data_IF_178344887045
#
_entry.id   IF_178344887045
#
_cell.length_a   1.000
_cell.length_b   1.000
_cell.length_c   1.000
_cell.angle_alpha   90.00
_cell.angle_beta   90.00
_cell.angle_gamma   90.00
#
_symmetry.space_group_name_H-M   'P 1'
#
loop_
_entity.id
_entity.type
_entity.pdbx_description
1 polymer ?
#
# COMPACT_ATOMS: atom_id res chain seq x y z
N UNK A 1 -11.93 3.12 -13.45
CA UNK A 1 -11.26 1.91 -12.69
C UNK A 1 -11.68 1.93 -11.56
N UNK A 2 -11.33 0.71 -10.59
CA UNK A 2 -11.98 0.21 -9.16
C UNK A 2 -11.54 1.11 -8.10
N UNK A 3 -11.66 1.14 -7.08
CA UNK A 3 -11.27 1.52 -5.64
C UNK A 3 -10.19 0.68 -5.25
N UNK A 4 -10.25 -0.91 -5.92
CA UNK A 4 -8.96 -1.51 -5.87
C UNK A 4 -7.67 -1.25 -6.64
N UNK A 5 -8.17 -1.16 -7.84
CA UNK A 5 -7.03 -0.62 -9.32
C UNK A 5 -6.12 0.92 -8.45
N UNK A 6 -6.81 1.84 -7.95
CA UNK A 6 -6.80 3.14 -7.70
C UNK A 6 -5.69 2.67 -5.90
N UNK A 7 -6.07 1.78 -5.19
CA UNK A 7 -4.94 1.45 -4.04
C UNK A 7 -3.76 0.69 -4.54
N UNK A 8 -3.74 -0.15 -5.61
CA UNK A 8 -2.98 -0.50 -6.00
C UNK A 8 -2.06 0.12 -6.96
N UNK A 9 -2.59 0.92 -7.55
CA UNK A 9 -1.66 2.51 -8.11
C UNK A 9 -0.71 3.30 -7.23
N UNK A 10 -1.33 3.64 -6.12
CA UNK A 10 -0.62 4.24 -4.66
C UNK A 10 0.44 3.28 -4.03
N UNK A 11 -0.08 2.09 -4.14
CA UNK A 11 1.32 1.13 -4.00
C UNK A 11 2.24 1.15 -4.46
N UNK A 12 2.03 0.72 -5.39
CA UNK A 12 3.15 1.18 -6.87
C UNK A 12 4.18 2.10 -6.97
N UNK A 13 3.12 3.17 -6.49
CA UNK A 13 3.72 4.33 -6.71
C UNK A 13 4.76 4.89 -5.83
N UNK A 14 4.42 4.25 -4.00
CA UNK A 14 4.50 4.60 -3.00
C UNK A 14 6.46 3.46 -2.87
N UNK A 15 5.88 2.52 -3.59
CA UNK A 15 7.02 1.39 -3.76
C UNK A 15 8.21 2.40 -4.87
N UNK A 16 7.69 2.73 -5.72
CA UNK A 16 8.99 3.76 -7.03
C UNK A 16 9.40 5.53 -6.10
N UNK A 17 8.58 5.60 -4.79
CA UNK A 17 9.23 7.13 -4.42
C UNK A 17 10.22 6.41 -3.46
N UNK A 18 9.81 5.54 -2.35
CA UNK A 18 10.69 4.88 -1.66
C UNK A 18 11.61 4.60 -2.60
N UNK A 19 11.89 3.77 -3.15
CA UNK A 19 13.42 2.85 -4.20
C UNK A 19 13.94 4.71 -4.28
N UNK A 20 13.04 5.78 -4.72
CA UNK A 20 14.65 6.33 -5.26
C UNK A 20 14.63 7.78 -4.22
N UNK A 21 14.07 7.54 -2.57
CA UNK A 21 14.59 7.92 -1.52
C UNK A 21 15.19 7.42 -0.40
N UNK A 22 16.41 6.25 -0.61
CA UNK A 22 16.66 5.76 0.49
C UNK A 22 16.95 6.56 1.91
N UNK A 23 16.32 7.34 2.26
CA UNK A 23 16.81 8.22 3.42
C UNK A 23 15.73 8.22 4.36
N UNK A 24 14.30 7.29 4.30
CA UNK A 24 13.33 7.65 5.67
C UNK A 24 12.34 8.45 5.34
N UNK A 25 12.50 9.81 4.82
CA UNK A 25 11.61 10.99 5.31
C UNK A 25 11.50 11.44 3.81
N UNK A 26 10.45 11.57 3.27
CA UNK A 26 10.15 12.17 2.16
C UNK A 26 8.71 12.80 2.33
N UNK A 27 8.53 14.09 2.16
CA UNK A 27 7.07 14.51 2.13
C UNK A 27 6.35 14.22 1.21
N UNK A 28 6.81 13.33 0.04
CA UNK A 28 6.06 12.67 -1.26
C UNK A 28 5.84 11.44 -0.53
N UNK A 29 6.23 10.78 0.39
CA UNK A 29 6.22 9.52 0.96
C UNK A 29 4.45 9.57 2.08
N UNK A 30 4.80 10.90 3.01
CA UNK A 30 3.85 11.36 3.70
C UNK A 30 2.82 11.46 3.06
N UNK A 31 2.60 12.28 2.06
CA UNK A 31 1.23 12.77 1.13
C UNK A 31 1.15 11.49 0.50
N UNK A 32 1.97 10.52 -0.11
CA UNK A 32 1.17 9.48 -0.79
C UNK A 32 0.18 8.61 0.68
N UNK A 33 0.96 8.26 1.73
CA UNK A 33 0.72 7.21 2.93
C UNK A 33 -0.73 8.17 3.40
N UNK A 34 -1.19 9.35 3.49
CA UNK A 34 -2.36 10.12 3.58
C UNK A 34 -3.30 9.86 2.78
N UNK A 35 -2.81 10.19 1.33
CA UNK A 35 -3.84 9.59 1.02
C UNK A 35 -4.48 8.39 0.20
N UNK A 36 -3.35 7.38 1.07
CA UNK A 36 -3.87 5.75 1.07
C UNK A 36 -4.94 5.92 2.20
N UNK A 37 -4.56 6.38 2.74
CA UNK A 37 -5.68 6.21 4.25
C UNK A 37 -7.42 6.95 3.83
N UNK A 38 -7.08 7.96 3.27
CA UNK A 38 -8.43 8.43 2.54
C UNK A 38 -8.90 7.51 2.21
N UNK A 39 -7.84 6.86 1.42
CA UNK A 39 -9.10 5.72 -0.21
C UNK A 39 -8.99 4.37 1.00
N UNK A 40 -8.62 4.22 1.98
CA UNK A 40 -9.06 2.91 2.88
C UNK A 40 -10.11 3.35 3.74
N UNK A 41 -10.37 4.52 4.39
CA UNK A 41 -11.52 5.32 4.81
C UNK A 41 -12.70 4.92 3.84
N UNK A 42 -12.61 5.59 2.64
CA UNK A 42 -13.80 5.68 1.39
C UNK A 42 -13.83 4.35 0.90
N UNK A 43 -13.65 3.11 1.24
CA UNK A 43 -13.47 1.86 1.31
C UNK A 43 -14.51 1.44 1.98
N UNK A 44 -15.60 0.68 1.66
CA UNK A 44 -16.68 -0.02 2.46
C UNK A 44 -16.01 -1.19 3.32
N UNK A 45 -16.56 -2.11 4.02
CA UNK A 45 -15.68 -3.07 4.75
C UNK A 45 -16.22 -4.10 3.64
N UNK A 46 -17.21 -4.46 2.71
CA UNK A 46 -17.24 -5.18 1.85
C UNK A 46 -15.52 -5.16 0.79
N UNK A 47 -15.70 -3.96 0.55
CA UNK A 47 -14.74 -3.18 -0.40
C UNK A 47 -13.26 -3.54 0.34
N UNK A 48 -13.26 -3.67 1.50
CA UNK A 48 -11.65 -4.06 2.38
C UNK A 48 -11.68 -5.54 2.34
N UNK A 49 -12.85 -6.38 2.42
CA UNK A 49 -12.80 -7.70 2.80
C UNK A 49 -12.40 -8.35 1.46
N UNK A 50 -13.01 -7.69 0.19
CA UNK A 50 -12.71 -8.42 -1.27
C UNK A 50 -11.31 -7.49 -1.68
N UNK A 51 -10.80 -6.59 -1.41
CA UNK A 51 -9.40 -6.60 -0.90
C UNK A 51 -8.36 -7.30 -0.30
N UNK A 52 -8.37 -8.04 0.94
CA UNK A 52 -7.69 -8.85 1.75
C UNK A 52 -7.76 -10.21 0.33
N UNK A 53 -9.17 -10.84 0.48
CA UNK A 53 -9.18 -11.90 -0.48
C UNK A 53 -8.74 -11.82 -1.59
N UNK A 54 -8.22 -10.91 -2.38
CA UNK A 54 -7.43 -10.67 -3.52
C UNK A 54 -6.25 -10.41 -2.91
N UNK A 55 -5.22 -9.95 -1.98
CA UNK A 55 -4.23 -9.75 -1.35
C UNK A 55 -3.63 -11.92 -1.07
N UNK A 56 -4.68 -12.09 -0.57
CA UNK A 56 -4.18 -13.56 -0.28
C UNK A 56 -3.96 -14.27 -1.72
N UNK A 57 -5.07 -14.05 -2.48
CA UNK A 57 -4.74 -15.01 -4.20
C UNK A 57 -3.41 -14.26 -4.76
N UNK A 58 -2.78 -13.39 -4.79
CA UNK A 58 -1.65 -13.02 -5.00
C UNK A 58 -0.38 -13.83 -4.56
N UNK A 59 0.44 -14.63 -5.15
CA UNK A 59 1.17 -15.36 -4.96
C UNK A 59 2.28 -15.07 -4.24
N UNK A 60 2.40 -14.26 -3.24
CA UNK A 60 3.22 -13.44 -2.00
C UNK A 60 4.12 -12.58 -2.22
N UNK A 61 3.82 -11.89 -3.78
CA UNK A 61 4.63 -10.65 -4.53
C UNK A 61 4.78 -9.33 -3.06
N UNK A 62 3.70 -9.04 -2.43
CA UNK A 62 3.88 -8.27 -1.32
C UNK A 62 3.69 -8.98 0.32
N UNK A 63 4.51 -10.13 0.50
CA UNK A 63 5.29 -10.29 1.47
C UNK A 63 5.83 -8.15 2.61
N UNK A 64 4.98 -8.15 3.11
CA UNK A 64 6.01 -6.85 3.87
C UNK A 64 7.03 -7.93 3.98
N UNK A 65 8.51 -6.91 3.96
CA UNK A 65 9.71 -7.50 4.16
C UNK A 65 9.13 -8.04 5.43
N UNK A 66 9.46 -9.53 5.75
CA UNK A 66 9.89 -10.14 6.98
C UNK A 66 11.35 -9.59 7.71
N UNK A 67 11.84 -8.40 7.55
CA UNK A 67 13.17 -8.15 8.11
C UNK A 67 12.99 -6.69 8.50
N UNK A 68 12.43 -6.95 9.77
CA UNK A 68 12.52 -5.89 11.15
C UNK A 68 11.88 -6.27 12.39
N UNK A 69 12.36 -7.38 13.23
CA UNK A 69 13.39 -6.95 13.63
C UNK A 69 13.57 -8.75 14.72
N UNK A 70 14.85 -8.29 15.38
CA UNK A 70 14.89 -9.34 16.21
C UNK A 70 15.60 -8.93 17.37
N UNK A 71 14.68 -8.61 19.06
CA UNK A 71 15.39 -8.44 19.92
C UNK A 71 14.28 -9.46 20.78
#
# INVERSE_FOLDING_TARGET
MTVFDRYRTLLHKLALVRARAPGGESPEVDALLDTMDEVWDAMSAGERAAMERERERLPHALAPNAHALPA
#
